data_IF_025536465794
#
_entry.id   IF_025536465794
#
_cell.length_a   1.000
_cell.length_b   1.000
_cell.length_c   1.000
_cell.angle_alpha   90.00
_cell.angle_beta   90.00
_cell.angle_gamma   90.00
#
_symmetry.space_group_name_H-M   'P 1'
#
loop_
_entity.id
_entity.type
_entity.pdbx_description
1 polymer ?
#
# COMPACT_ATOMS: atom_id res chain seq x y z
N UNK A 1 -14.85 5.77 28.31
CA UNK A 1 -14.82 6.49 26.60
C UNK A 1 -14.40 5.46 25.90
N UNK A 2 -15.09 4.76 25.33
CA UNK A 2 -14.00 2.95 23.96
C UNK A 2 -14.04 4.05 23.15
N UNK A 3 -12.65 4.24 23.21
CA UNK A 3 -11.66 4.83 22.03
C UNK A 3 -11.55 3.64 21.25
N UNK A 4 -12.12 3.35 20.24
CA UNK A 4 -12.00 2.34 18.98
C UNK A 4 -10.54 2.51 18.29
N UNK A 5 -9.65 2.34 19.04
CA UNK A 5 -8.05 2.82 18.52
C UNK A 5 -8.05 1.85 17.26
N UNK A 6 -8.34 2.60 16.11
CA UNK A 6 -8.53 1.86 14.84
C UNK A 6 -6.55 2.40 14.45
N UNK A 7 -6.08 1.08 14.28
CA UNK A 7 -5.03 1.17 13.54
C UNK A 7 -4.50 2.34 12.37
N UNK A 8 -3.85 3.44 12.59
CA UNK A 8 -3.24 4.37 11.65
C UNK A 8 -3.59 3.59 10.44
N UNK A 9 -3.89 4.33 9.18
CA UNK A 9 -4.65 3.71 7.76
C UNK A 9 -3.05 4.54 6.90
N UNK A 10 -1.98 3.74 6.51
CA UNK A 10 -0.86 4.32 5.77
C UNK A 10 -1.30 3.80 4.43
N UNK A 11 -1.41 4.66 3.47
CA UNK A 11 -1.10 4.63 2.35
C UNK A 11 0.03 4.02 1.47
N UNK A 12 0.59 3.51 0.17
CA UNK A 12 1.58 2.65 -0.20
C UNK A 12 1.89 2.69 -1.53
N UNK A 13 2.37 3.98 -2.15
CA UNK A 13 2.36 3.82 -3.45
C UNK A 13 2.70 2.91 -4.19
N UNK A 14 2.04 1.81 -5.28
CA UNK A 14 2.73 0.79 -5.68
C UNK A 14 3.25 1.17 -7.27
N UNK A 15 4.31 0.27 -7.64
CA UNK A 15 4.41 0.56 -9.35
C UNK A 15 4.07 -0.50 -9.83
N UNK A 16 4.00 -0.45 -11.42
CA UNK A 16 3.62 -1.01 -12.32
C UNK A 16 4.78 -1.68 -12.72
N UNK A 17 4.85 -3.23 -12.89
CA UNK A 17 5.56 -4.52 -12.97
C UNK A 17 4.58 -5.49 -14.29
N UNK A 18 5.54 -5.72 -15.00
CA UNK A 18 5.51 -6.57 -16.23
C UNK A 18 5.91 -7.75 -14.88
N UNK A 19 4.31 -8.71 -15.19
CA UNK A 19 4.75 -10.07 -14.94
C UNK A 19 3.82 -11.37 -15.43
N UNK A 20 4.64 -11.43 -16.60
CA UNK A 20 3.60 -12.41 -17.70
C UNK A 20 2.79 -13.33 -17.32
N UNK A 21 1.82 -12.79 -18.26
CA UNK A 21 1.22 -12.09 -19.22
C UNK A 21 1.24 -11.09 -19.01
N UNK A 22 0.89 -10.58 -17.60
CA UNK A 22 0.08 -9.43 -17.06
C UNK A 22 1.00 -8.47 -16.90
N UNK A 23 0.64 -7.25 -16.86
CA UNK A 23 0.96 -6.27 -15.86
C UNK A 23 0.46 -6.11 -14.40
N UNK A 24 0.87 -5.67 -13.52
CA UNK A 24 0.83 -5.94 -11.19
C UNK A 24 1.11 -4.61 -11.38
N UNK A 25 0.15 -4.17 -10.51
CA UNK A 25 0.51 -2.86 -9.18
C UNK A 25 1.05 -4.21 -8.31
N UNK A 26 2.41 -3.52 -7.83
CA UNK A 26 3.30 -4.18 -6.34
C UNK A 26 3.62 -3.17 -5.94
N UNK A 27 3.53 -3.44 -4.51
CA UNK A 27 4.16 -3.16 -3.41
C UNK A 27 5.40 -4.06 -2.66
N UNK A 28 6.74 -3.55 -2.59
CA UNK A 28 7.83 -4.58 -1.69
C UNK A 28 6.78 -4.70 -0.69
N UNK A 29 7.54 -6.21 -0.26
CA UNK A 29 7.21 -6.40 1.23
C UNK A 29 7.67 -5.94 2.22
N UNK A 30 8.94 -5.01 2.59
CA UNK A 30 9.91 -4.76 3.38
C UNK A 30 9.26 -3.04 3.74
N UNK A 31 8.25 -3.04 2.68
CA UNK A 31 7.52 -1.37 3.16
C UNK A 31 5.89 -1.72 3.85
N UNK A 32 5.36 -2.90 3.50
CA UNK A 32 4.19 -3.38 4.24
C UNK A 32 4.66 -4.11 5.96
N UNK A 33 5.66 -4.50 5.86
CA UNK A 33 6.36 -5.37 6.71
C UNK A 33 6.58 -4.40 7.89
N UNK A 34 7.42 -2.75 6.92
CA UNK A 34 7.53 -1.60 8.05
C UNK A 34 6.29 -0.93 8.62
N UNK A 35 5.21 -1.02 8.04
CA UNK A 35 3.99 -0.46 8.44
C UNK A 35 3.59 -1.43 8.81
N UNK A 36 3.01 -2.45 8.80
CA UNK A 36 2.86 -3.51 9.87
C UNK A 36 3.36 -4.05 11.48
N UNK A 37 4.17 -4.00 11.10
CA UNK A 37 5.19 -4.12 12.09
C UNK A 37 6.16 -3.14 12.56
N UNK A 38 6.93 -2.25 12.23
CA UNK A 38 6.87 -1.33 12.67
C UNK A 38 6.58 0.31 12.72
N UNK A 39 5.42 0.08 12.17
CA UNK A 39 4.33 1.36 12.67
C UNK A 39 3.41 1.32 13.13
N UNK A 40 3.18 -0.65 13.58
CA UNK A 40 1.83 -0.99 13.78
C UNK A 40 0.45 -0.47 13.22
N UNK A 41 0.40 -0.07 12.18
CA UNK A 41 -0.38 0.39 11.39
C UNK A 41 -1.13 -0.66 10.51
N UNK A 42 -2.36 -0.04 9.61
CA UNK A 42 -3.25 -0.54 8.65
C UNK A 42 -2.34 -0.52 7.46
N UNK A 43 -1.68 -1.36 6.21
CA UNK A 43 -1.32 -0.88 4.83
C UNK A 43 -2.51 -0.60 3.88
N UNK A 44 -2.71 0.19 3.06
CA UNK A 44 -3.08 0.40 1.54
C UNK A 44 -2.61 0.71 0.60
N UNK A 45 -2.79 -0.22 -0.29
CA UNK A 45 -2.16 -0.46 -1.55
C UNK A 45 -2.76 0.72 -2.59
N UNK A 46 -2.14 1.72 -3.07
CA UNK A 46 -2.11 2.56 -4.26
C UNK A 46 -1.82 2.71 -5.20
N UNK A 47 -2.66 1.98 -6.10
CA UNK A 47 -2.24 1.99 -7.65
C UNK A 47 -1.84 3.37 -8.13
N UNK A 48 -0.61 2.77 -8.62
CA UNK A 48 -0.08 4.13 -9.63
C UNK A 48 -1.11 4.61 -11.01
N UNK A 49 -1.70 5.79 -11.10
CA UNK A 49 -2.78 6.28 -12.07
C UNK A 49 -2.24 6.71 -13.04
N UNK A 50 -0.81 7.53 -12.86
CA UNK A 50 -0.40 8.44 -13.72
C UNK A 50 -1.88 8.96 -14.74
N UNK A 51 -1.42 9.78 -15.81
CA UNK A 51 -2.11 10.17 -16.55
C UNK A 51 -3.69 9.98 -16.81
N UNK A 52 -4.29 8.81 -16.10
CA UNK A 52 -5.76 8.84 -16.33
C UNK A 52 -6.34 9.36 -15.28
N UNK A 53 -5.48 10.10 -14.27
CA UNK A 53 -6.77 10.99 -13.33
C UNK A 53 -6.07 12.49 -13.85
N UNK A 54 -5.41 12.92 -14.42
CA UNK A 54 -5.34 13.97 -14.98
C UNK A 54 -6.15 14.73 -15.81
#
# INVERSE_FOLDING_TARGET
MNEDHRKPLIGVSACRKQIDPHPFNIVGEKYINGIVDGADAMPMMIPPLGDRLD
#
